data_IF_530097990171
#
_entry.id   IF_530097990171
#
_cell.length_a   1.000
_cell.length_b   1.000
_cell.length_c   1.000
_cell.angle_alpha   90.00
_cell.angle_beta   90.00
_cell.angle_gamma   90.00
#
_symmetry.space_group_name_H-M   'P 1'
#
loop_
_entity.id
_entity.type
_entity.pdbx_description
1 polymer ?
#
# COMPACT_ATOMS: atom_id res chain seq x y z
N UNK A 1 -20.30 -4.58 -5.11
CA UNK A 1 -19.48 -3.05 -5.11
C UNK A 1 -19.49 -2.76 -3.84
N UNK A 2 -20.70 -2.78 -2.87
CA UNK A 2 -20.70 -1.98 -1.52
C UNK A 2 -20.01 -2.77 -0.76
N UNK A 3 -19.44 -3.81 -0.67
CA UNK A 3 -18.57 -4.82 0.04
C UNK A 3 -17.11 -3.89 0.08
N UNK A 4 -16.71 -4.16 -1.19
CA UNK A 4 -15.44 -3.61 -1.54
C UNK A 4 -15.07 -2.05 -0.76
N UNK A 5 -15.99 -1.44 -1.46
CA UNK A 5 -15.95 0.34 -1.09
C UNK A 5 -16.27 -0.08 0.35
N UNK A 6 -16.50 -0.45 1.28
CA UNK A 6 -16.62 -0.52 2.94
C UNK A 6 -15.04 -1.04 3.02
N UNK A 7 -14.78 -1.96 2.70
CA UNK A 7 -13.16 -2.38 2.86
C UNK A 7 -12.16 -1.31 2.60
N UNK A 8 -12.58 -0.37 1.42
CA UNK A 8 -11.67 0.68 0.99
C UNK A 8 -11.60 1.55 2.12
N UNK A 9 -12.70 2.01 2.80
CA UNK A 9 -13.30 2.95 3.34
C UNK A 9 -12.33 3.08 4.39
N UNK A 10 -12.86 1.91 5.49
CA UNK A 10 -11.90 0.94 6.72
C UNK A 10 -10.55 1.20 6.30
N UNK A 11 -9.86 0.56 5.39
CA UNK A 11 -8.20 0.46 4.86
C UNK A 11 -8.18 2.53 5.23
N UNK A 12 -8.66 3.10 4.36
CA UNK A 12 -8.09 4.75 4.25
C UNK A 12 -8.59 5.48 5.72
N UNK A 13 -9.20 4.50 6.72
CA UNK A 13 -9.55 5.00 7.88
C UNK A 13 -8.35 4.89 8.55
N UNK A 14 -7.77 3.92 7.97
CA UNK A 14 -6.56 3.52 9.30
C UNK A 14 -5.34 3.80 8.77
N UNK A 15 -5.27 4.56 7.89
CA UNK A 15 -4.13 4.60 7.24
C UNK A 15 -3.13 5.96 8.42
N UNK A 16 -1.64 4.97 8.76
CA UNK A 16 -0.79 5.97 9.85
C UNK A 16 -1.51 5.89 10.94
N UNK A 17 -3.07 5.17 11.54
CA UNK A 17 -3.34 4.88 12.84
C UNK A 17 -2.82 3.52 13.48
N UNK A 18 -1.65 4.52 14.42
CA UNK A 18 -1.01 3.01 15.24
C UNK A 18 0.79 2.15 13.90
N UNK A 19 0.44 3.13 13.14
CA UNK A 19 1.78 2.91 12.38
C UNK A 19 2.83 2.13 13.15
N UNK A 20 3.47 2.53 14.21
CA UNK A 20 4.64 1.75 15.08
C UNK A 20 4.16 0.54 15.58
N UNK A 21 3.00 -0.01 15.43
CA UNK A 21 2.23 -1.47 15.66
C UNK A 21 2.62 -2.66 15.06
N UNK A 22 2.80 -3.15 15.35
CA UNK A 22 3.00 -4.77 14.55
C UNK A 22 1.57 -5.13 13.72
N UNK A 23 0.33 -4.66 14.82
CA UNK A 23 -0.78 -5.19 13.53
C UNK A 23 -1.51 -4.34 12.70
N UNK A 24 -0.73 -2.80 12.54
CA UNK A 24 -0.59 -2.33 11.19
C UNK A 24 0.10 -3.32 10.15
N UNK A 25 1.64 -3.33 10.69
CA UNK A 25 2.08 -3.99 9.40
C UNK A 25 1.24 -5.63 8.62
N UNK A 26 0.83 -6.22 9.86
CA UNK A 26 -0.04 -7.09 9.49
C UNK A 26 -0.96 -7.38 8.58
N UNK A 27 -1.83 -6.18 9.01
CA UNK A 27 -2.98 -5.34 8.01
C UNK A 27 -1.93 -5.37 6.75
N UNK A 28 -1.37 -4.55 6.52
CA UNK A 28 -0.79 -3.93 4.87
C UNK A 28 -0.47 -5.62 4.74
N UNK A 29 0.34 -6.55 5.63
CA UNK A 29 0.93 -7.75 4.29
C UNK A 29 -0.04 -8.22 4.01
N UNK A 30 -1.50 -8.86 4.90
CA UNK A 30 -2.68 -9.27 4.27
C UNK A 30 -3.13 -8.24 3.11
N UNK A 31 -2.74 -7.44 2.91
CA UNK A 31 -3.32 -6.66 1.77
C UNK A 31 -2.99 -6.95 0.54
N UNK A 32 -1.68 -6.44 0.82
CA UNK A 32 -0.66 -7.22 -0.61
C UNK A 32 -0.64 -8.63 -0.72
N UNK A 33 -0.53 -9.37 -0.12
CA UNK A 33 -0.92 -11.42 -0.22
C UNK A 33 -2.00 -11.44 -0.94
N UNK A 34 -3.06 -10.50 -0.36
CA UNK A 34 -4.45 -10.67 -1.02
C UNK A 34 -4.93 -10.57 -2.65
N UNK A 35 -3.51 -9.36 -2.77
CA UNK A 35 -3.99 -9.06 -4.37
C UNK A 35 -3.04 -9.58 -5.05
N UNK A 36 -1.78 -9.77 -4.59
CA UNK A 36 -0.85 -10.89 -5.28
C UNK A 36 -1.79 -12.39 -5.66
N UNK A 37 -2.13 -12.84 -4.79
CA UNK A 37 -3.39 -14.50 -5.06
C UNK A 37 -4.27 -13.99 -5.75
N UNK A 38 -4.85 -13.02 -5.92
CA UNK A 38 -5.60 -12.70 -6.65
C UNK A 38 -5.36 -12.54 -8.39
N UNK A 39 -3.82 -11.99 -8.24
CA UNK A 39 -3.40 -12.20 -9.74
C UNK A 39 -3.63 -10.84 -9.71
N UNK A 40 -3.94 -9.79 -9.06
CA UNK A 40 -3.66 -8.37 -9.41
C UNK A 40 -1.87 -7.83 -9.77
N UNK A 41 -1.37 -7.33 -10.46
CA UNK A 41 0.01 -6.71 -10.83
C UNK A 41 0.44 -5.77 -9.97
N UNK A 42 1.10 -5.47 -9.23
CA UNK A 42 1.77 -4.45 -8.53
C UNK A 42 1.75 -3.81 -9.19
N UNK A 43 2.34 -3.05 -10.60
CA UNK A 43 1.63 -1.57 -10.99
C UNK A 43 0.68 -1.23 -11.24
N UNK A 44 -0.64 -2.26 -11.34
CA UNK A 44 -1.79 -1.17 -11.19
C UNK A 44 -2.46 -1.34 -9.55
N UNK A 45 -1.49 -2.15 -8.61
CA UNK A 45 -1.97 -1.90 -7.17
C UNK A 45 -0.94 0.04 -6.90
N UNK A 46 0.11 0.11 -7.41
CA UNK A 46 0.71 1.73 -7.31
C UNK A 46 -0.25 2.17 -7.91
N UNK A 47 -0.48 2.19 -9.24
CA UNK A 47 -1.49 3.23 -9.95
C UNK A 47 -2.72 3.75 -9.27
N UNK A 48 -3.21 2.68 -8.95
CA UNK A 48 -4.60 2.67 -8.03
C UNK A 48 -4.52 3.45 -6.31
N UNK A 49 -3.31 3.17 -6.24
CA UNK A 49 -2.71 4.03 -4.68
C UNK A 49 -2.34 5.55 -4.62
N UNK A 50 -1.36 5.32 -6.01
CA UNK A 50 -1.20 6.49 -6.29
C UNK A 50 -2.29 7.54 -6.77
N UNK A 51 -3.50 7.16 -7.43
CA UNK A 51 -4.44 8.17 -7.44
C UNK A 51 -5.57 8.06 -6.23
N UNK A 52 -5.21 7.20 -5.34
CA UNK A 52 -6.15 7.42 -3.74
C UNK A 52 -5.06 8.46 -3.06
N UNK A 53 -3.36 8.62 -2.84
CA UNK A 53 -2.65 9.52 -2.71
C UNK A 53 -3.12 11.10 -3.09
N UNK A 54 -3.48 10.86 -4.49
CA UNK A 54 -3.96 12.67 -4.53
C UNK A 54 -5.34 13.15 -4.52
N UNK A 55 -5.83 12.27 -4.08
CA UNK A 55 -7.40 12.82 -3.90
C UNK A 55 -7.29 12.82 -2.57
N UNK A 56 -6.41 12.27 -1.34
CA UNK A 56 -6.62 12.84 -0.08
C UNK A 56 -5.56 14.37 -0.28
N UNK A 57 -4.54 13.97 -0.79
CA UNK A 57 -3.73 15.41 -1.26
C UNK A 57 -4.74 17.01 -1.27
N UNK A 58 -5.47 16.80 -2.98
CA UNK A 58 -6.29 17.57 -3.05
C UNK A 58 -7.50 18.05 -1.60
N UNK A 59 -7.63 17.05 -1.11
CA UNK A 59 -8.75 17.28 -0.13
C UNK A 59 -7.99 18.05 1.25
N UNK A 60 -6.65 17.27 1.34
CA UNK A 60 -5.82 18.53 2.50
C UNK A 60 -5.54 19.90 2.15
N UNK A 61 -5.23 20.07 0.70
CA UNK A 61 -5.16 21.71 -0.36
C UNK A 61 -6.21 22.23 -0.05
N UNK A 62 -7.61 21.76 -0.39
CA UNK A 62 -8.14 22.52 -0.53
C UNK A 62 -9.02 23.03 1.15
N UNK A 63 -8.92 22.15 2.03
CA UNK A 63 -9.57 22.35 3.17
C UNK A 63 -8.00 23.67 4.24
N UNK A 64 -6.98 22.96 3.65
CA UNK A 64 -5.89 24.28 4.78
C UNK A 64 -5.69 25.51 3.40
N UNK A 65 -6.20 25.75 2.46
CA UNK A 65 -6.18 26.93 1.77
C UNK A 65 -5.69 28.47 2.47
N UNK A 66 -4.67 29.09 2.22
CA UNK A 66 -4.22 30.16 3.02
C UNK A 66 -3.52 29.51 4.20
N UNK A 67 -3.36 28.48 4.88
CA UNK A 67 -2.38 28.27 5.85
C UNK A 67 -1.19 27.13 5.27
N UNK A 68 -0.32 28.01 4.42
CA UNK A 68 0.85 27.26 3.82
C UNK A 68 1.71 26.16 4.71
N UNK A 69 2.11 26.88 5.94
CA UNK A 69 2.71 25.77 7.31
C UNK A 69 1.99 24.80 7.74
N UNK A 70 0.89 24.61 7.42
CA UNK A 70 0.05 23.15 7.97
C UNK A 70 -0.35 22.93 6.75
N UNK A 71 -0.52 22.82 5.13
CA UNK A 71 -0.81 22.44 4.65
C UNK A 71 0.83 21.54 4.12
N UNK A 72 1.64 22.50 3.99
CA UNK A 72 3.34 21.43 3.78
C UNK A 72 3.59 20.60 5.06
N UNK A 73 3.14 20.74 6.58
CA UNK A 73 3.34 19.72 7.70
C UNK A 73 2.25 18.77 7.20
N UNK A 74 1.13 18.80 7.14
CA UNK A 74 0.42 17.71 6.64
C UNK A 74 0.55 16.71 5.43
N UNK A 75 1.21 17.62 4.25
CA UNK A 75 1.75 16.84 3.26
C UNK A 75 2.40 15.62 3.16
N UNK A 76 3.89 16.71 4.43
CA UNK A 76 5.10 16.04 4.69
C UNK A 76 4.88 14.27 5.24
N UNK A 77 3.30 14.80 6.29
CA UNK A 77 3.19 13.73 7.46
C UNK A 77 2.55 12.58 6.32
N UNK A 78 1.78 13.26 5.54
CA UNK A 78 1.02 12.12 4.80
C UNK A 78 1.90 11.24 3.60
N UNK A 79 3.46 12.08 3.31
CA UNK A 79 3.79 11.37 2.44
C UNK A 79 4.75 9.96 3.20
N UNK A 80 5.18 10.48 4.39
CA UNK A 80 5.88 9.18 4.95
C UNK A 80 4.71 8.48 4.86
N UNK A 81 3.49 8.54 5.64
CA UNK A 81 2.55 7.12 6.39
C UNK A 81 2.44 6.69 4.91
N UNK A 82 2.27 7.41 3.58
CA UNK A 82 2.00 6.64 1.97
C UNK A 82 3.01 5.87 2.37
N UNK A 83 4.03 6.58 2.04
CA UNK A 83 5.68 5.32 1.77
C UNK A 83 6.00 4.18 2.61
N UNK A 84 5.61 4.48 3.73
CA UNK A 84 5.73 3.43 4.56
C UNK A 84 4.67 2.56 4.14
N UNK A 85 3.79 2.74 4.19
CA UNK A 85 2.02 2.01 3.92
C UNK A 85 2.59 1.02 2.46
N UNK A 86 2.88 1.90 1.22
CA UNK A 86 3.30 1.22 0.03
C UNK A 86 4.62 0.23 0.16
N UNK A 87 5.94 0.67 0.80
CA UNK A 87 6.55 -0.24 1.32
C UNK A 87 6.49 -1.49 1.67
N UNK A 88 5.46 -1.41 2.96
CA UNK A 88 4.70 -3.25 3.14
C UNK A 88 4.12 -3.99 2.10
N UNK A 89 3.79 -3.35 1.62
CA UNK A 89 2.50 -3.80 0.65
C UNK A 89 3.15 -4.19 -0.70
N UNK A 90 4.34 -3.68 -1.35
CA UNK A 90 5.00 -3.99 -2.00
C UNK A 90 6.25 -4.88 -1.55
N UNK A 91 6.37 -5.13 -0.21
CA UNK A 91 7.29 -6.35 -0.06
C UNK A 91 6.80 -7.89 -0.29
N UNK A 92 5.14 -7.76 0.45
CA UNK A 92 4.75 -8.93 -0.57
C UNK A 92 4.97 -9.41 -2.16
N UNK A 93 4.88 -8.19 -2.87
CA UNK A 93 4.89 -9.10 -4.10
C UNK A 93 6.90 -9.05 -4.12
N UNK A 94 7.57 -8.60 -3.94
CA UNK A 94 8.86 -8.90 -3.93
C UNK A 94 8.65 -10.57 -3.46
N UNK A 95 8.61 -10.39 -2.48
CA UNK A 95 8.54 -11.97 -1.56
C UNK A 95 7.83 -13.20 -2.42
N UNK A 96 7.03 -13.01 -2.75
CA UNK A 96 6.31 -13.92 -4.10
C UNK A 96 6.96 -14.25 -5.04
N UNK A 97 7.60 -13.48 -5.46
CA UNK A 97 8.34 -13.22 -6.82
C UNK A 97 9.63 -13.64 -6.82
N UNK A 98 10.06 -13.68 -5.29
CA UNK A 98 11.25 -14.55 -5.08
C UNK A 98 10.87 -15.91 -4.58
N UNK A 99 10.06 -15.99 -4.21
CA UNK A 99 9.70 -17.92 -4.18
C UNK A 99 9.53 -18.09 -5.35
N UNK A 100 9.04 -17.68 -6.15
CA UNK A 100 8.27 -18.25 -7.77
C UNK A 100 9.82 -18.26 -8.55
N UNK A 101 10.94 -17.35 -8.26
CA UNK A 101 12.02 -17.68 -8.99
C UNK A 101 12.70 -19.13 -8.18
N UNK A 102 13.09 -19.16 -7.39
CA UNK A 102 13.70 -20.03 -6.25
C UNK A 102 13.05 -21.64 -6.22
N UNK A 103 11.80 -21.47 -6.60
CA UNK A 103 10.97 -22.86 -7.30
C UNK A 103 11.41 -23.46 -8.15
N UNK A 104 11.31 -22.22 -9.23
CA UNK A 104 11.67 -22.71 -10.68
C UNK A 104 13.44 -22.85 -10.82
N UNK A 105 14.21 -22.44 -10.06
CA UNK A 105 15.53 -22.77 -10.33
C UNK A 105 16.14 -24.53 -9.63
N UNK A 106 15.06 -24.05 -8.76
CA UNK A 106 15.10 -25.83 -7.79
C UNK A 106 15.23 -26.61 -9.24
N UNK A 107 13.48 -26.51 -9.74
CA UNK A 107 13.23 -27.23 -10.78
C UNK A 107 14.19 -27.16 -12.07
N UNK A 108 14.93 -26.36 -12.53
CA UNK A 108 15.61 -26.39 -13.71
C UNK A 108 16.82 -27.33 -13.33
N UNK A 109 17.30 -27.09 -11.88
CA UNK A 109 18.94 -27.59 -11.38
C UNK A 109 18.22 -29.29 -10.85
N UNK A 110 17.33 -29.46 -10.43
CA UNK A 110 17.32 -31.10 -10.10
C UNK A 110 16.57 -31.78 -10.69
N UNK A 111 16.25 -31.06 -12.48
CA UNK A 111 16.31 -31.71 -13.73
C UNK A 111 17.31 -32.40 -14.62
N UNK A 112 18.18 -32.42 -14.28
CA UNK A 112 19.47 -32.93 -14.28
C UNK A 112 20.12 -33.14 -13.45
#
# INVERSE_FOLDING_TARGET
>A
MARLKGTQRQYLLSLGLSADCVEYAEGRLRIGLTHERVGLKQKWYLGAYHKLFELILQRIADRYLGDERRLSSLTHTLNKIVTFDEIIVVETYFHATMQRLEESLRWTTGAH
#
